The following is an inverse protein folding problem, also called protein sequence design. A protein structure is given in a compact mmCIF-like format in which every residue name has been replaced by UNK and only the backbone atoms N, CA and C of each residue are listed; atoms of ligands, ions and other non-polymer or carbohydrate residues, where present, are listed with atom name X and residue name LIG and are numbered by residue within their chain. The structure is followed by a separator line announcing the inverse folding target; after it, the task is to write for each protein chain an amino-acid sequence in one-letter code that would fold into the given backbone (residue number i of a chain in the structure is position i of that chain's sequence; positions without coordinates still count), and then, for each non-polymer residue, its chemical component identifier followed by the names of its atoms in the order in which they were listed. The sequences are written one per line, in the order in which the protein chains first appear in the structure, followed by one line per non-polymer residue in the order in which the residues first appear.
data_IF_022468621142
#
_entry.id   IF_022468621142
#
_cell.length_a   1.000
_cell.length_b   1.000
_cell.length_c   1.000
_cell.angle_alpha   90.00
_cell.angle_beta   90.00
_cell.angle_gamma   90.00
#
_symmetry.space_group_name_H-M   'P 1'
#
loop_
_entity.id
_entity.type
_entity.pdbx_description
1 polymer ?
#
# COMPACT_ATOMS: atom_id res chain seq x y z
N UNK A 1 -20.15 -5.03 24.19
CA UNK A 1 -19.54 -4.43 22.71
C UNK A 1 -20.85 -3.27 22.56
N UNK A 2 -19.92 -1.80 23.12
CA UNK A 2 -20.51 -0.45 22.82
C UNK A 2 -21.22 -0.44 21.16
N UNK A 3 -22.42 0.21 21.89
CA UNK A 3 -23.23 -0.40 20.23
C UNK A 3 -22.78 1.24 19.60
N UNK A 4 -22.01 1.50 18.38
CA UNK A 4 -21.71 2.64 17.93
C UNK A 4 -22.69 2.85 16.98
N UNK A 5 -22.82 4.11 17.21
CA UNK A 5 -23.89 5.02 16.04
C UNK A 5 -23.39 5.86 15.09
N UNK A 6 -24.45 6.03 14.28
CA UNK A 6 -24.25 6.60 13.04
C UNK A 6 -23.68 8.70 13.48
N UNK A 7 -22.71 8.90 13.54
CA UNK A 7 -22.19 9.98 14.25
C UNK A 7 -21.21 10.17 15.01
N UNK A 8 -21.20 9.58 15.69
CA UNK A 8 -19.59 9.11 16.88
C UNK A 8 -18.11 8.78 16.17
N UNK A 9 -17.26 9.55 16.71
CA UNK A 9 -16.01 8.86 15.72
C UNK A 9 -15.33 7.65 15.79
N UNK A 10 -16.14 7.14 16.85
CA UNK A 10 -15.78 5.99 16.91
C UNK A 10 -16.18 4.69 15.75
N UNK A 11 -17.61 5.25 15.29
CA UNK A 11 -18.55 4.63 13.87
C UNK A 11 -17.55 4.52 12.86
N UNK A 12 -17.43 6.01 12.21
CA UNK A 12 -16.33 6.28 11.30
C UNK A 12 -15.27 4.94 10.77
N UNK A 13 -14.67 5.08 12.27
CA UNK A 13 -13.45 4.37 12.52
C UNK A 13 -13.60 2.63 12.39
N UNK A 14 -14.89 2.05 12.77
CA UNK A 14 -15.39 0.73 13.10
C UNK A 14 -15.47 0.49 11.79
N UNK A 15 -16.51 1.22 10.43
CA UNK A 15 -16.41 1.14 9.35
C UNK A 15 -15.17 1.24 8.40
N UNK A 16 -14.27 1.74 8.70
CA UNK A 16 -12.67 2.03 8.31
C UNK A 16 -11.71 0.64 8.95
N UNK A 17 -11.97 0.61 9.71
CA UNK A 17 -11.50 -1.47 9.90
C UNK A 17 -12.31 -2.16 9.08
N UNK A 18 -13.66 -2.35 9.03
CA UNK A 18 -14.37 -2.96 8.67
C UNK A 18 -13.94 -2.97 6.85
N UNK A 19 -13.76 -2.09 6.29
CA UNK A 19 -13.03 -1.78 4.89
C UNK A 19 -12.04 -2.51 4.54
N UNK A 20 -11.10 -2.56 5.50
CA UNK A 20 -9.80 -2.72 5.59
C UNK A 20 -9.62 -4.60 5.57
N UNK A 21 -10.48 -5.20 6.70
CA UNK A 21 -11.20 -6.33 6.86
C UNK A 21 -11.44 -7.06 5.32
N UNK A 22 -12.36 -6.75 4.68
CA UNK A 22 -13.19 -6.54 3.85
C UNK A 22 -12.00 -6.66 2.36
N UNK A 23 -10.97 -6.12 2.18
CA UNK A 23 -10.02 -6.22 1.75
C UNK A 23 -9.33 -6.78 1.78
N UNK A 24 -8.70 -7.14 3.16
CA UNK A 24 -7.59 -8.38 3.08
C UNK A 24 -8.31 -9.32 3.16
N UNK A 25 -9.68 -10.04 3.44
CA UNK A 25 -10.29 -10.60 3.03
C UNK A 25 -10.30 -10.97 1.16
N UNK A 26 -10.34 -9.87 0.14
CA UNK A 26 -10.53 -9.88 -0.98
C UNK A 26 -8.89 -10.11 -2.10
N UNK A 27 -7.63 -9.31 -1.14
CA UNK A 27 -6.48 -9.73 -1.01
C UNK A 27 -6.28 -11.68 -0.90
N UNK A 28 -6.34 -11.69 -0.76
CA UNK A 28 -6.51 -13.44 0.73
C UNK A 28 -6.58 -14.34 -1.29
N UNK A 29 -7.68 -13.97 -1.63
CA UNK A 29 -8.43 -14.46 -2.68
C UNK A 29 -7.27 -14.52 -3.90
N UNK A 30 -6.94 -12.93 -4.64
CA UNK A 30 -6.01 -13.11 -5.57
C UNK A 30 -4.46 -14.21 -5.30
N UNK A 31 -3.76 -13.93 -4.00
CA UNK A 31 -2.76 -14.40 -3.66
C UNK A 31 -2.89 -16.06 -3.48
N UNK A 32 -4.24 -16.78 -3.15
CA UNK A 32 -4.65 -18.20 -3.36
C UNK A 32 -4.34 -18.28 -4.95
N UNK A 33 -5.26 -17.71 -5.52
CA UNK A 33 -5.46 -18.21 -6.93
C UNK A 33 -3.86 -17.66 -7.58
N UNK A 34 -3.03 -17.01 -7.11
CA UNK A 34 -1.72 -16.72 -8.14
C UNK A 34 -0.45 -18.22 -7.63
N UNK A 35 -1.34 -18.39 -6.10
CA UNK A 35 -0.91 -19.62 -5.42
C UNK A 35 -1.00 -20.99 -6.52
N UNK A 36 -2.75 -21.55 -6.08
CA UNK A 36 -2.71 -22.46 -7.00
C UNK A 36 -2.44 -22.69 -8.63
N UNK A 37 -2.40 -21.35 -9.36
CA UNK A 37 -1.92 -21.60 -10.79
C UNK A 37 -0.19 -21.44 -10.66
N UNK A 38 0.25 -21.93 -9.45
CA UNK A 38 1.65 -22.25 -9.69
C UNK A 38 2.78 -20.58 -9.87
N UNK A 39 2.07 -19.56 -9.69
CA UNK A 39 2.64 -18.19 -10.48
C UNK A 39 3.27 -17.37 -9.28
N UNK A 40 3.13 -17.93 -7.94
CA UNK A 40 3.42 -16.93 -6.80
C UNK A 40 5.12 -16.62 -6.74
N UNK A 41 5.62 -17.22 -6.95
CA UNK A 41 6.97 -17.68 -7.10
C UNK A 41 7.71 -16.56 -8.56
N UNK A 42 6.99 -15.96 -9.23
CA UNK A 42 7.80 -15.53 -10.68
C UNK A 42 7.11 -14.49 -10.95
N UNK A 43 6.04 -13.73 -9.77
CA UNK A 43 5.22 -13.31 -9.97
C UNK A 43 5.91 -11.55 -8.88
N UNK A 44 6.04 -10.27 -9.57
CA UNK A 44 5.82 -9.68 -9.04
C UNK A 44 4.52 -8.97 -8.37
N UNK A 45 4.40 -8.81 -7.25
CA UNK A 45 3.43 -8.01 -6.48
C UNK A 45 3.78 -6.69 -5.40
N UNK A 46 3.13 -5.86 -5.74
CA UNK A 46 3.32 -4.26 -5.73
C UNK A 46 1.91 -4.03 -5.02
N UNK A 47 1.83 -3.96 -3.27
CA UNK A 47 0.71 -3.24 -2.79
C UNK A 47 0.95 -1.84 -1.95
N UNK A 48 0.35 -1.27 -2.84
CA UNK A 48 -0.04 0.52 -2.00
C UNK A 48 -1.10 0.87 -1.90
N UNK A 49 -0.84 2.16 -1.29
CA UNK A 49 -2.47 3.22 -1.47
C UNK A 49 -1.81 4.20 -2.17
N UNK A 50 -2.68 4.88 -2.41
CA UNK A 50 -2.58 6.00 -2.90
C UNK A 50 -3.05 7.10 -2.76
N UNK A 51 -3.30 7.36 -1.39
CA UNK A 51 -3.40 8.18 -0.14
C UNK A 51 -3.58 7.53 0.94
N UNK A 52 -3.25 8.08 2.28
CA UNK A 52 -3.87 7.80 3.30
C UNK A 52 -5.16 8.43 3.77
N UNK A 53 -5.47 8.13 5.26
CA UNK A 53 -7.39 8.86 5.74
C UNK A 53 -6.99 8.99 6.70
N UNK A 54 -7.34 10.66 6.85
CA UNK A 54 -7.70 11.21 8.49
C UNK A 54 -8.87 10.36 8.64
N UNK A 55 -9.08 10.20 10.52
CA UNK A 55 -9.81 9.63 11.42
C UNK A 55 -10.19 10.05 12.54
N UNK A 56 -9.50 11.66 12.64
CA UNK A 56 -10.13 12.13 13.67
C UNK A 56 -9.23 13.21 14.55
N UNK A 57 -8.16 13.07 13.62
CA UNK A 57 -6.72 13.14 14.59
C UNK A 57 -6.07 14.89 14.99
N UNK A 58 -6.64 15.38 14.06
CA UNK A 58 -6.56 16.91 13.65
C UNK A 58 -8.33 17.72 13.69
N UNK A 59 -9.23 16.56 13.99
CA UNK A 59 -10.59 17.27 13.93
C UNK A 59 -11.27 16.87 12.57
N UNK A 60 -10.37 16.58 11.59
CA UNK A 60 -11.15 16.45 10.32
C UNK A 60 -11.03 14.04 9.86
N UNK A 61 -12.12 14.67 9.29
CA UNK A 61 -12.15 13.16 8.57
C UNK A 61 -11.92 12.72 7.40
N UNK A 62 -11.05 12.22 6.39
CA UNK A 62 -11.18 12.38 5.15
C UNK A 62 -9.94 12.77 4.64
N UNK A 63 -9.65 12.78 3.05
CA UNK A 63 -7.92 12.79 2.68
C UNK A 63 -8.89 13.88 1.72
N UNK A 64 -7.79 14.65 1.02
CA UNK A 64 -7.29 16.03 0.17
C UNK A 64 -7.69 17.25 0.69
N UNK A 65 -7.88 17.65 2.16
CA UNK A 65 -8.29 18.86 2.64
C UNK A 65 -7.07 19.30 3.19
N UNK A 66 -6.27 18.62 4.06
CA UNK A 66 -4.75 18.41 4.75
C UNK A 66 -3.27 17.41 4.30
N UNK A 67 -2.82 17.95 4.72
CA UNK A 67 -0.98 17.10 4.05
C UNK A 67 -0.67 16.65 5.73
N UNK A 68 -1.16 16.09 6.46
CA UNK A 68 -1.02 15.73 7.33
C UNK A 68 -0.34 13.83 7.25
N UNK A 69 0.61 13.76 8.27
CA UNK A 69 0.99 11.84 7.67
C UNK A 69 -0.13 11.37 7.83
N UNK A 70 -1.17 11.37 8.62
CA UNK A 70 -2.41 10.09 8.08
C UNK A 70 -3.05 10.04 6.44
N UNK A 71 -2.79 11.48 5.67
CA UNK A 71 -3.00 11.49 4.56
C UNK A 71 -1.66 10.77 3.63
N UNK A 72 -0.70 11.47 4.28
CA UNK A 72 0.81 10.78 3.32
C UNK A 72 1.31 9.88 3.39
N UNK A 73 1.49 9.13 4.73
CA UNK A 73 2.17 8.05 4.85
C UNK A 73 1.01 6.78 4.16
N UNK A 74 1.22 6.44 3.48
CA UNK A 74 0.65 4.58 2.90
C UNK A 74 1.41 3.89 2.94
N UNK A 75 0.54 2.03 2.94
CA UNK A 75 1.55 1.50 2.88
C UNK A 75 2.38 1.21 1.30
N UNK A 76 3.08 0.15 1.44
CA UNK A 76 3.78 0.02 0.09
C UNK A 76 4.84 -1.15 0.82
N UNK A 77 4.15 -2.14 -0.19
CA UNK A 77 4.90 -3.68 0.10
C UNK A 77 5.30 -4.16 -1.36
N UNK A 78 6.31 -4.79 -1.43
CA UNK A 78 7.06 -4.86 -2.27
C UNK A 78 7.36 -6.26 -2.23
N UNK A 79 6.99 -7.73 -3.12
CA UNK A 79 7.17 -9.04 -3.36
C UNK A 79 7.26 -9.54 -4.60
N UNK A 80 9.05 -9.89 -4.43
CA UNK A 80 9.56 -10.47 -5.54
C UNK A 80 9.81 -11.40 -4.97
N UNK A 81 10.35 -12.97 -4.77
CA UNK A 81 10.86 -13.97 -4.28
C UNK A 81 12.37 -13.94 -4.99
N UNK A 82 12.12 -13.77 -6.57
CA UNK A 82 13.19 -14.18 -7.51
C UNK A 82 14.60 -13.00 -7.17
N UNK A 83 14.48 -11.67 -6.43
CA UNK A 83 15.00 -10.98 -6.39
C UNK A 83 15.15 -10.01 -5.14
N UNK A 84 13.96 -10.36 -4.27
CA UNK A 84 13.90 -9.19 -3.43
C UNK A 84 13.86 -10.37 -1.94
N UNK A 85 14.89 -9.94 -0.81
CA UNK A 85 14.92 -10.94 0.13
C UNK A 85 13.67 -10.46 1.10
N UNK A 86 13.15 -11.87 1.69
CA UNK A 86 12.24 -11.97 2.70
C UNK A 86 12.65 -10.72 3.65
N UNK A 87 11.39 -10.48 4.63
CA UNK A 87 11.06 -10.41 5.88
C UNK A 87 12.79 -8.68 6.25
N UNK A 88 12.63 -8.11 5.26
CA UNK A 88 13.32 -6.46 4.87
C UNK A 88 12.35 -5.53 4.97
N UNK A 89 12.73 -4.81 6.24
CA UNK A 89 11.70 -3.30 6.29
C UNK A 89 12.62 -2.26 6.25
N UNK A 90 12.51 -1.02 5.37
CA UNK A 90 13.27 0.04 4.53
C UNK A 90 12.48 1.85 5.25
N UNK A 91 13.27 1.80 6.60
CA UNK A 91 12.93 3.28 6.68
C UNK A 91 13.47 4.40 6.53
N UNK A 92 14.14 4.48 4.56
CA UNK A 92 13.92 5.52 3.98
C UNK A 92 12.84 5.80 3.65
N UNK A 93 12.68 6.88 3.26
CA UNK A 93 11.51 8.00 2.66
C UNK A 93 11.74 7.68 1.34
N UNK A 94 10.22 6.84 0.67
CA UNK A 94 9.64 6.38 -0.80
C UNK A 94 8.68 7.02 -1.09
N UNK A 95 8.29 7.43 -2.33
CA UNK A 95 7.45 8.16 -3.14
C UNK A 95 7.07 6.73 -4.07
N UNK A 96 5.64 7.08 -4.30
CA UNK A 96 4.65 6.39 -5.54
C UNK A 96 5.34 6.67 -6.09
N UNK A 97 6.02 7.56 -7.11
CA UNK A 97 6.66 8.17 -7.83
C UNK A 97 7.99 6.77 -8.70
N UNK A 98 8.28 6.71 -7.08
CA UNK A 98 9.52 5.39 -7.17
C UNK A 98 8.93 3.83 -7.85
N UNK A 99 7.67 3.65 -7.69
CA UNK A 99 7.48 2.71 -7.95
C UNK A 99 7.81 1.96 -9.29
N UNK A 100 7.25 3.03 -10.10
CA UNK A 100 7.82 2.63 -11.73
C UNK A 100 8.86 2.14 -12.07
N UNK A 101 9.94 3.52 -11.65
CA UNK A 101 10.95 3.80 -11.51
C UNK A 101 11.98 1.83 -11.09
N UNK A 102 11.07 0.93 -9.80
CA UNK A 102 11.51 0.33 -9.16
C UNK A 102 10.98 -0.76 -10.04
N UNK A 103 9.44 -0.93 -11.22
CA UNK A 103 9.74 -2.05 -12.18
C UNK A 103 10.45 -2.11 -12.81
N UNK A 104 10.50 -0.61 -13.81
CA UNK A 104 11.53 -0.83 -14.73
C UNK A 104 12.94 -1.57 -14.33
N UNK A 105 13.20 -1.23 -13.10
CA UNK A 105 14.82 -1.83 -12.76
C UNK A 105 14.59 -3.41 -12.26
N UNK A 106 13.70 -4.08 -11.70
CA UNK A 106 13.22 -5.25 -11.34
C UNK A 106 12.68 -6.00 -13.18
N UNK A 107 12.61 -5.42 -13.93
CA UNK A 107 12.19 -5.87 -15.65
C UNK A 107 13.40 -5.97 -16.47
N UNK A 108 14.40 -5.44 -15.73
CA UNK A 108 15.26 -4.90 -16.78
C UNK A 108 15.92 -3.65 -17.88
N UNK A 109 14.81 -3.22 -17.44
CA UNK A 109 14.36 -1.98 -18.76
C UNK A 109 15.08 -1.00 -18.38
N UNK A 110 15.57 -0.12 -19.36
CA UNK A 110 15.94 0.82 -19.43
C UNK A 110 15.09 2.33 -18.54
N UNK A 111 15.11 2.86 -17.76
CA UNK A 111 14.62 4.22 -17.47
C UNK A 111 14.29 5.05 -18.35
N UNK A 112 13.29 5.46 -18.85
CA UNK A 112 13.37 6.76 -20.18
C UNK A 112 14.09 8.24 -19.33
N UNK A 113 14.05 8.83 -20.10
CA UNK A 113 14.82 10.30 -19.75
C UNK A 113 13.16 11.30 -19.03
N UNK A 114 13.87 12.02 -17.66
CA UNK A 114 13.12 12.92 -16.74
C UNK A 114 12.13 11.81 -16.19
N UNK A 115 12.39 10.96 -15.75
CA UNK A 115 11.64 10.69 -14.29
C UNK A 115 12.46 11.44 -13.23
N UNK A 116 10.99 11.21 -12.48
CA UNK A 116 11.16 12.23 -11.15
C UNK A 116 11.67 10.78 -10.26
N UNK A 117 11.10 9.96 -9.94
CA UNK A 117 11.28 8.58 -9.08
C UNK A 117 12.43 7.86 -8.92
N UNK A 118 13.32 7.15 -8.25
CA UNK A 118 14.61 6.54 -7.99
C UNK A 118 13.47 5.11 -8.10
N UNK A 119 14.34 3.86 -8.61
CA UNK A 119 14.38 2.45 -7.64
C UNK A 119 14.73 1.93 -6.20
N UNK A 120 13.93 1.94 -5.87
CA UNK A 120 13.83 1.62 -4.36
C UNK A 120 14.60 -0.05 -4.42
N UNK A 121 15.19 -0.78 -5.26
CA UNK A 121 15.99 -1.60 -4.84
C UNK A 121 17.37 -0.91 -4.54
N UNK A 122 18.11 -2.10 -3.92
CA UNK A 122 19.27 -1.79 -3.09
C UNK A 122 20.29 -1.53 -4.09
#
# INVERSE_FOLDING_TARGET
MNDVRPGDPGYRLAFYDSAIHFVDAQLKRVFDALQDAGWAESTLVILVSDHGEELGEHGAFGHKSTLYRESLMVPLVIRYPRVIEADQTVEVPASLLDIFSTVLDLVGLEPPAGLQGTSLLP
#
